data_IF_710103143201
#
_entry.id   IF_710103143201
#
_cell.length_a   1.000
_cell.length_b   1.000
_cell.length_c   1.000
_cell.angle_alpha   90.00
_cell.angle_beta   90.00
_cell.angle_gamma   90.00
#
_symmetry.space_group_name_H-M   'P 1'
#
loop_
_entity.id
_entity.type
_entity.pdbx_description
1 polymer ?
#
# COMPACT_ATOMS: atom_id res chain seq x y z
N UNK A 1 -5.86 -0.88 -15.40
CA UNK A 1 -5.06 -0.45 -16.58
C UNK A 1 -4.82 0.92 -16.02
N UNK A 2 -3.27 0.72 -15.74
CA UNK A 2 -2.78 1.86 -15.86
C UNK A 2 -2.93 2.95 -16.98
N UNK A 3 -3.54 4.14 -16.90
CA UNK A 3 -3.36 4.91 -17.41
C UNK A 3 -2.12 5.30 -17.01
N UNK A 4 -0.78 6.17 -18.39
CA UNK A 4 -0.17 6.26 -17.50
C UNK A 4 0.20 7.72 -17.00
N UNK A 5 0.65 7.97 -15.38
CA UNK A 5 0.26 8.78 -14.59
C UNK A 5 1.82 9.01 -14.17
N UNK A 6 1.89 10.17 -14.34
CA UNK A 6 2.94 11.40 -13.99
C UNK A 6 3.03 12.08 -13.08
N UNK A 7 4.10 12.29 -11.89
CA UNK A 7 3.87 13.35 -10.84
C UNK A 7 5.05 13.54 -10.62
N UNK A 8 5.74 14.49 -10.15
CA UNK A 8 6.92 15.65 -9.69
C UNK A 8 7.56 15.81 -11.40
N UNK A 9 8.98 15.89 -11.00
CA UNK A 9 9.75 15.87 -12.12
C UNK A 9 10.51 14.64 -12.32
N UNK A 10 10.11 14.42 -14.27
CA UNK A 10 10.90 13.53 -14.44
C UNK A 10 12.10 13.46 -15.76
N UNK A 11 13.18 12.31 -16.29
CA UNK A 11 13.29 12.82 -17.10
C UNK A 11 12.89 12.85 -18.79
N UNK A 12 13.27 13.23 -19.93
CA UNK A 12 12.39 13.08 -20.98
C UNK A 12 12.00 11.42 -21.69
N UNK A 13 13.49 10.85 -21.34
CA UNK A 13 13.54 9.44 -21.42
C UNK A 13 14.17 8.42 -20.25
N UNK A 14 13.63 7.31 -20.13
CA UNK A 14 14.18 6.72 -18.74
C UNK A 14 15.34 5.83 -18.92
N UNK A 15 16.01 5.73 -18.14
CA UNK A 15 17.52 4.80 -17.89
C UNK A 15 18.65 6.33 -18.35
N UNK A 16 18.53 7.99 -18.04
CA UNK A 16 19.32 8.93 -18.50
C UNK A 16 20.06 9.52 -16.70
N UNK A 17 20.87 9.79 -17.53
CA UNK A 17 21.42 10.52 -16.31
C UNK A 17 20.46 12.08 -16.00
N UNK A 18 19.68 11.74 -14.38
CA UNK A 18 18.47 12.97 -13.96
C UNK A 18 19.18 13.33 -13.07
N UNK A 19 19.17 14.80 -13.40
CA UNK A 19 19.96 15.68 -11.86
C UNK A 19 19.32 16.36 -11.07
N UNK A 20 19.14 16.83 -10.09
CA UNK A 20 18.35 17.53 -9.22
C UNK A 20 18.92 18.97 -9.30
N UNK A 21 18.33 19.88 -8.78
CA UNK A 21 18.74 21.10 -8.92
C UNK A 21 20.03 21.59 -8.44
N UNK A 22 20.71 20.69 -7.55
CA UNK A 22 22.45 21.12 -7.07
C UNK A 22 22.83 20.45 -7.97
N UNK A 23 22.77 19.41 -9.18
CA UNK A 23 23.14 19.07 -10.00
C UNK A 23 24.23 17.46 -9.74
N UNK A 24 23.51 16.85 -7.98
CA UNK A 24 23.49 15.89 -7.77
C UNK A 24 22.74 14.71 -8.66
N UNK A 25 23.50 13.04 -8.97
CA UNK A 25 22.27 12.34 -9.85
C UNK A 25 21.06 11.93 -8.57
N UNK A 26 20.41 11.95 -9.46
CA UNK A 26 18.61 11.24 -8.75
C UNK A 26 18.85 10.01 -8.79
N UNK A 27 18.61 8.87 -8.37
CA UNK A 27 18.73 6.95 -8.18
C UNK A 27 17.94 7.17 -8.83
N UNK A 28 17.37 6.37 -9.84
CA UNK A 28 16.06 5.73 -10.56
C UNK A 28 15.95 4.68 -9.82
N UNK A 29 15.04 4.38 -8.94
CA UNK A 29 13.95 3.04 -8.77
C UNK A 29 13.17 2.43 -9.74
N UNK A 30 13.30 0.99 -10.40
CA UNK A 30 12.43 0.54 -11.12
C UNK A 30 11.20 -0.41 -10.02
N UNK A 31 9.92 0.31 -9.53
CA UNK A 31 9.35 -0.58 -8.74
C UNK A 31 8.26 -1.29 -9.30
N UNK A 32 8.23 -2.93 -9.60
CA UNK A 32 7.40 -3.49 -10.66
C UNK A 32 7.34 -4.73 -9.81
N UNK A 33 5.91 -5.07 -10.71
CA UNK A 33 5.22 -6.35 -9.98
C UNK A 33 5.84 -7.43 -11.52
N UNK A 34 5.64 -9.15 -11.15
CA UNK A 34 5.88 -9.71 -12.29
C UNK A 34 6.79 -9.40 -13.02
N UNK A 35 8.17 -9.02 -12.51
CA UNK A 35 9.42 -8.59 -13.02
C UNK A 35 9.16 -7.22 -13.77
N UNK A 36 9.27 -7.40 -15.46
CA UNK A 36 9.07 -6.46 -16.31
C UNK A 36 8.16 -6.23 -17.16
N UNK A 37 7.09 -7.68 -16.63
CA UNK A 37 5.67 -7.24 -17.63
C UNK A 37 4.61 -7.18 -16.67
N UNK A 38 4.41 -7.07 -15.51
CA UNK A 38 3.81 -6.38 -14.83
C UNK A 38 3.60 -4.94 -15.09
N UNK A 39 2.54 -4.00 -13.95
CA UNK A 39 2.63 -2.74 -13.97
C UNK A 39 3.98 -2.72 -13.21
N UNK A 40 4.34 -1.07 -13.37
CA UNK A 40 5.89 -0.47 -13.01
C UNK A 40 5.30 0.73 -13.07
N UNK A 41 6.44 1.04 -11.83
CA UNK A 41 6.80 2.72 -12.12
C UNK A 41 8.07 2.83 -12.34
N UNK A 42 8.62 4.26 -12.87
CA UNK A 42 10.11 4.40 -12.57
C UNK A 42 9.86 5.83 -11.36
N UNK A 43 10.65 5.75 -10.31
CA UNK A 43 10.57 6.75 -9.33
C UNK A 43 12.51 7.46 -9.43
N UNK A 44 12.41 8.53 -8.89
CA UNK A 44 13.33 9.38 -9.00
C UNK A 44 13.68 10.03 -7.59
N UNK A 45 15.00 9.11 -6.56
CA UNK A 45 15.07 9.57 -5.59
C UNK A 45 15.92 11.27 -5.25
N UNK A 46 15.81 11.45 -3.84
CA UNK A 46 17.56 12.28 -3.48
C UNK A 46 18.23 11.57 -2.62
N UNK A 47 17.76 10.24 -2.55
CA UNK A 47 18.71 9.25 -1.58
C UNK A 47 18.84 7.69 -2.26
N UNK A 48 19.64 6.92 -2.15
CA UNK A 48 20.02 5.75 -2.35
C UNK A 48 18.84 5.06 -2.12
N UNK A 49 17.72 4.25 -2.90
CA UNK A 49 16.85 3.43 -1.70
C UNK A 49 17.09 2.44 -1.62
N UNK A 50 18.57 2.08 -1.55
CA UNK A 50 18.82 0.48 -1.15
C UNK A 50 19.94 0.99 0.30
N UNK A 51 19.40 2.11 0.58
CA UNK A 51 20.17 2.81 2.15
C UNK A 51 19.47 2.51 3.53
N UNK A 52 19.43 0.91 3.98
CA UNK A 52 18.92 0.40 5.06
C UNK A 52 20.06 0.06 6.15
N UNK A 53 19.90 0.96 7.13
CA UNK A 53 20.78 0.84 8.18
C UNK A 53 21.04 -0.31 9.06
N UNK A 54 19.53 -0.96 9.59
CA UNK A 54 19.44 -2.14 10.37
C UNK A 54 18.35 -2.61 10.20
N UNK A 55 18.22 -4.16 9.74
CA UNK A 55 17.16 -4.80 10.05
C UNK A 55 17.05 -5.51 11.15
N UNK A 56 15.71 -5.37 12.03
CA UNK A 56 15.33 -6.18 13.17
C UNK A 56 13.68 -7.09 13.01
N UNK A 57 14.09 -8.33 13.47
CA UNK A 57 12.76 -8.34 13.38
C UNK A 57 11.11 -7.80 14.75
N UNK A 58 10.52 -7.56 14.57
CA UNK A 58 9.58 -6.68 15.15
C UNK A 58 8.27 -7.74 15.84
N UNK A 59 7.76 -8.44 15.06
CA UNK A 59 6.37 -9.21 15.59
C UNK A 59 5.52 -10.48 15.09
N UNK A 60 5.80 -11.30 15.34
CA UNK A 60 4.66 -12.71 14.49
C UNK A 60 3.36 -12.14 14.69
N UNK A 61 2.44 -12.21 13.30
CA UNK A 61 1.24 -12.14 13.26
C UNK A 61 0.71 -13.84 13.99
N UNK A 62 0.31 -14.01 14.96
CA UNK A 62 0.03 -15.54 14.89
C UNK A 62 -1.14 -15.56 14.83
N UNK A 63 -1.80 -15.69 13.37
CA UNK A 63 -3.08 -16.29 12.71
C UNK A 63 -3.32 -18.03 13.28
N UNK A 64 -4.43 -17.80 14.26
CA UNK A 64 -4.81 -18.84 14.41
C UNK A 64 -6.05 -19.29 13.76
N UNK A 65 -5.60 -20.17 13.11
CA UNK A 65 -6.95 -21.24 11.79
C UNK A 65 -7.58 -22.23 12.73
N UNK A 66 -8.74 -22.43 12.70
CA UNK A 66 -9.93 -23.18 13.20
C UNK A 66 -9.27 -24.75 12.94
N UNK A 67 -9.34 -25.20 14.33
CA UNK A 67 -8.65 -26.83 14.20
C UNK A 67 -9.45 -27.47 13.38
N UNK A 68 -10.54 -27.99 13.62
CA UNK A 68 -11.49 -28.59 12.88
C UNK A 68 -12.04 -27.73 11.25
N UNK A 69 -11.90 -27.79 10.43
CA UNK A 69 -12.38 -27.30 9.25
C UNK A 69 -13.49 -28.15 8.72
N UNK A 70 -14.37 -28.30 9.68
CA UNK A 70 -16.09 -28.58 9.07
C UNK A 70 -16.64 -27.10 8.94
N UNK A 71 -17.58 -27.32 7.38
CA UNK A 71 -18.26 -26.32 6.84
C UNK A 71 -19.73 -26.14 8.21
N UNK A 72 -19.36 -24.97 8.48
CA UNK A 72 -20.35 -24.55 9.17
C UNK A 72 -21.01 -23.13 8.58
N UNK A 73 -22.21 -22.82 8.81
CA UNK A 73 -22.69 -21.84 8.55
C UNK A 73 -22.32 -20.27 9.99
N UNK A 74 -21.87 -19.17 9.37
CA UNK A 74 -21.30 -18.60 10.31
C UNK A 74 -21.73 -17.15 10.24
N UNK A 75 -21.94 -16.53 11.19
CA UNK A 75 -22.50 -14.82 11.40
C UNK A 75 -21.42 -14.28 12.15
N UNK A 76 -20.55 -13.74 11.33
CA UNK A 76 -19.40 -12.53 12.17
C UNK A 76 -19.96 -11.14 12.76
N UNK A 77 -19.86 -11.18 14.26
CA UNK A 77 -20.34 -10.01 14.90
C UNK A 77 -19.62 -9.23 14.84
N UNK A 78 -19.06 -8.47 14.10
CA UNK A 78 -18.08 -7.56 14.38
C UNK A 78 -18.44 -6.36 14.91
N UNK A 79 -19.29 -5.90 14.98
CA UNK A 79 -19.66 -4.86 15.78
C UNK A 79 -19.48 -4.62 17.22
N UNK A 80 -19.39 -6.13 17.91
CA UNK A 80 -18.62 -5.68 19.72
C UNK A 80 -17.07 -5.97 19.23
N UNK A 81 -16.47 -5.85 18.28
CA UNK A 81 -15.30 -6.38 17.99
C UNK A 81 -14.20 -5.42 18.59
N UNK A 82 -13.17 -5.59 19.42
CA UNK A 82 -12.61 -4.45 20.09
C UNK A 82 -11.24 -4.61 19.09
N UNK A 83 -10.31 -3.93 18.63
CA UNK A 83 -9.26 -3.72 18.00
C UNK A 83 -8.44 -2.68 18.84
N UNK A 84 -7.37 -2.83 18.35
CA UNK A 84 -5.86 -1.23 18.73
C UNK A 84 -6.06 -0.41 18.43
N UNK A 85 -5.60 0.65 18.39
CA UNK A 85 -5.42 1.87 17.77
C UNK A 85 -5.04 1.62 16.42
N UNK A 86 -3.99 0.57 15.99
CA UNK A 86 -2.90 0.76 14.43
C UNK A 86 -3.60 -0.34 13.85
N UNK A 87 -3.85 1.04 12.63
CA UNK A 87 -4.62 -0.07 11.15
C UNK A 87 -3.31 -0.80 10.61
N UNK A 88 -2.44 -0.77 11.56
CA UNK A 88 -1.25 -1.64 10.68
C UNK A 88 -1.48 -3.22 12.05
N UNK A 89 -1.37 -3.16 12.98
CA UNK A 89 -0.40 -3.44 14.22
C UNK A 89 -1.51 -4.57 14.78
N UNK A 90 -2.94 -3.90 14.50
CA UNK A 90 -4.04 -4.20 15.79
C UNK A 90 -5.31 -4.65 14.34
N UNK A 91 -4.73 -5.55 13.57
CA UNK A 91 -5.69 -5.85 12.56
C UNK A 91 -6.13 -7.72 12.95
N UNK A 92 -7.43 -7.53 13.33
CA UNK A 92 -7.85 -8.83 13.39
C UNK A 92 -8.30 -9.81 12.37
N UNK A 93 -7.46 -10.99 12.43
CA UNK A 93 -7.89 -11.57 11.30
C UNK A 93 -9.20 -12.76 11.37
N UNK A 94 -10.03 -12.35 10.62
CA UNK A 94 -11.81 -13.02 10.37
C UNK A 94 -11.70 -14.17 9.82
N UNK A 95 -11.29 -14.18 8.72
CA UNK A 95 -10.84 -15.49 7.49
C UNK A 95 -10.20 -15.53 6.90
N UNK A 96 -9.29 -16.83 6.77
CA UNK A 96 -7.78 -16.72 5.68
C UNK A 96 -8.24 -17.84 5.45
N UNK A 97 -6.81 -18.16 3.73
CA UNK A 97 -6.62 -19.46 3.25
C UNK A 97 -5.22 -19.05 2.70
N UNK A 98 -4.52 -19.83 1.84
CA UNK A 98 -3.62 -19.38 0.74
C UNK A 98 -3.40 -18.28 0.14
N UNK A 99 -4.61 -18.24 -0.48
CA UNK A 99 -5.10 -17.12 -1.53
C UNK A 99 -5.32 -15.49 -0.93
N UNK A 100 -6.13 -15.35 0.36
CA UNK A 100 -6.74 -14.60 0.96
C UNK A 100 -6.71 -14.54 1.83
N UNK A 101 -6.47 -13.43 2.63
CA UNK A 101 -6.99 -13.00 4.05
C UNK A 101 -7.83 -11.81 4.18
N UNK A 102 -9.13 -12.09 4.90
CA UNK A 102 -10.02 -10.79 5.48
C UNK A 102 -9.67 -10.06 7.23
N UNK A 103 -9.15 -9.66 7.30
CA UNK A 103 -9.18 -8.80 8.87
C UNK A 103 -10.10 -7.38 9.14
N UNK A 104 -10.55 -7.14 10.10
CA UNK A 104 -11.04 -6.02 10.86
C UNK A 104 -9.96 -5.10 11.44
N UNK A 105 -10.50 -4.11 11.93
CA UNK A 105 -9.55 -2.78 12.33
C UNK A 105 -10.02 -1.43 12.73
N UNK A 106 -10.29 -0.68 13.84
CA UNK A 106 -11.03 0.38 14.41
C UNK A 106 -9.86 1.47 14.64
N UNK A 107 -8.97 2.26 14.00
CA UNK A 107 -7.82 2.44 14.20
C UNK A 107 -8.14 3.74 14.81
N UNK A 108 -7.73 4.71 15.93
CA UNK A 108 -8.13 5.40 16.58
C UNK A 108 -7.89 7.05 15.89
N UNK A 109 -6.98 6.87 14.57
CA UNK A 109 -6.50 7.77 13.84
C UNK A 109 -5.23 8.37 14.48
N UNK A 110 -4.88 8.10 15.16
CA UNK A 110 -3.35 9.00 15.45
C UNK A 110 -2.02 8.46 15.50
N UNK A 111 -1.76 7.47 14.79
CA UNK A 111 -0.40 6.87 14.66
C UNK A 111 -0.24 6.98 13.09
N UNK A 112 1.07 7.20 13.42
CA UNK A 112 1.80 7.32 11.27
C UNK A 112 2.73 6.73 11.55
N UNK A 113 3.12 5.26 10.81
CA UNK A 113 3.37 3.77 10.98
C UNK A 113 3.62 4.30 9.52
N UNK A 114 5.27 4.05 8.88
CA UNK A 114 5.51 4.12 7.58
C UNK A 114 5.65 2.17 7.82
N UNK A 115 5.15 1.68 6.45
CA UNK A 115 4.46 0.07 6.35
C UNK A 115 4.48 -0.12 5.07
N UNK A 116 4.82 -1.38 4.58
CA UNK A 116 5.01 -1.96 3.29
C UNK A 116 4.48 -3.53 3.47
N UNK A 117 3.21 -3.94 2.95
CA UNK A 117 3.22 -5.55 2.30
C UNK A 117 4.32 -6.13 1.23
N UNK A 118 5.01 -6.93 1.87
CA UNK A 118 5.55 -7.72 1.12
C UNK A 118 5.08 -9.13 0.52
N UNK A 119 4.37 -9.30 1.10
CA UNK A 119 3.33 -10.58 0.57
C UNK A 119 2.01 -10.44 -0.35
N UNK A 120 1.51 -9.20 -0.16
CA UNK A 120 0.09 -9.27 -0.60
C UNK A 120 0.12 -8.22 -1.13
N UNK A 121 -1.32 -8.24 -2.16
CA UNK A 121 -1.66 -6.44 -2.56
C UNK A 121 -2.82 -6.77 -1.10
N UNK A 122 -3.25 -5.55 -1.21
CA UNK A 122 -3.87 -4.85 -0.02
C UNK A 122 -4.94 -4.40 -0.64
N UNK A 123 -6.16 -4.55 -0.48
CA UNK A 123 -7.44 -3.86 -0.06
C UNK A 123 -8.02 -2.95 1.00
N UNK A 124 -8.19 -2.15 0.70
CA UNK A 124 -8.99 -1.48 2.46
C UNK A 124 -9.73 -1.19 1.86
N UNK A 125 -11.07 -1.65 2.16
CA UNK A 125 -12.24 -0.91 2.19
C UNK A 125 -12.24 -0.11 3.75
N UNK A 126 -12.67 1.03 3.39
CA UNK A 126 -13.09 1.65 4.83
C UNK A 126 -14.24 2.04 4.28
N UNK A 127 -14.80 1.81 5.99
CA UNK A 127 -16.70 1.40 6.16
C UNK A 127 -17.04 2.90 6.92
N UNK A 128 -15.88 3.08 7.86
CA UNK A 128 -16.30 4.83 8.56
C UNK A 128 -14.66 5.39 8.55
N UNK A 129 -15.09 6.77 8.66
CA UNK A 129 -13.68 7.48 8.48
C UNK A 129 -12.94 8.36 7.04
N UNK A 130 -12.19 9.24 7.28
CA UNK A 130 -11.80 9.79 5.93
C UNK A 130 -9.80 10.31 7.04
N UNK A 131 -9.51 10.13 5.44
CA UNK A 131 -8.34 10.94 5.92
C UNK A 131 -7.27 10.72 4.30
N UNK A 132 -6.16 10.32 4.11
CA UNK A 132 -5.17 9.87 3.16
C UNK A 132 -4.03 9.69 3.24
N UNK A 133 -3.73 8.37 2.44
CA UNK A 133 -2.74 7.38 2.17
C UNK A 133 -1.25 7.84 1.68
N UNK A 134 -0.75 8.31 2.09
CA UNK A 134 0.92 8.94 1.43
C UNK A 134 1.76 7.57 1.26
N UNK A 135 2.34 7.87 0.12
CA UNK A 135 3.30 7.06 0.08
C UNK A 135 4.18 7.55 -0.93
N UNK A 136 5.62 6.68 -1.65
CA UNK A 136 6.70 7.60 -2.24
C UNK A 136 5.86 7.98 -3.92
N UNK A 137 4.73 7.27 -4.01
CA UNK A 137 4.26 7.80 -5.02
C UNK A 137 3.15 8.85 -4.98
N UNK A 138 2.70 9.58 -4.14
CA UNK A 138 1.79 10.38 -3.82
C UNK A 138 1.12 10.71 -2.42
N UNK A 139 0.34 11.46 -2.46
CA UNK A 139 -1.00 11.65 -1.25
C UNK A 139 -2.43 10.96 -2.34
N UNK A 140 -3.16 10.01 -1.81
CA UNK A 140 -4.43 9.59 -1.80
C UNK A 140 -5.30 9.83 -0.69
N UNK A 141 -6.03 10.98 -0.95
CA UNK A 141 -7.29 11.53 -0.05
C UNK A 141 -8.28 9.71 -0.26
N UNK A 142 -8.96 9.55 0.94
CA UNK A 142 -10.02 8.57 1.11
C UNK A 142 -11.24 8.95 2.07
N UNK A 143 -12.30 8.63 2.14
CA UNK A 143 -13.54 8.93 2.78
C UNK A 143 -14.03 7.33 2.95
N UNK A 144 -14.96 7.37 3.83
CA UNK A 144 -15.87 6.06 4.06
C UNK A 144 -16.79 5.73 2.67
N UNK A 145 -16.55 4.78 2.01
CA UNK A 145 -17.01 3.62 1.08
C UNK A 145 -16.15 3.82 -0.11
N UNK A 146 -14.88 4.11 0.19
CA UNK A 146 -13.67 3.72 -0.13
C UNK A 146 -13.10 2.53 -0.51
N UNK A 147 -12.50 1.96 -1.42
CA UNK A 147 -11.46 1.07 -1.42
C UNK A 147 -10.24 1.53 -2.11
N UNK A 148 -9.31 1.05 -0.97
CA UNK A 148 -8.14 1.30 -1.08
C UNK A 148 -7.35 0.54 -1.97
N UNK A 149 -6.51 0.68 -2.67
CA UNK A 149 -6.29 -0.42 -3.29
C UNK A 149 -4.30 -0.34 -3.32
N UNK A 150 -3.82 -1.22 -2.51
CA UNK A 150 -2.40 -0.76 -2.20
C UNK A 150 -1.68 -2.35 -2.74
N UNK A 151 -0.89 -2.17 -4.25
CA UNK A 151 -0.02 -3.28 -5.01
C UNK A 151 0.71 -3.79 -3.52
N UNK A 152 1.16 -4.78 -3.76
CA UNK A 152 2.65 -5.08 -2.92
C UNK A 152 4.07 -4.90 -2.97
N UNK A 153 4.41 -4.10 -2.26
CA UNK A 153 5.41 -3.54 -1.60
C UNK A 153 5.41 -2.43 -1.47
N UNK A 154 4.25 -1.39 -2.26
CA UNK A 154 3.79 0.05 -1.81
C UNK A 154 3.98 0.55 -0.37
N UNK A 155 5.24 1.23 -0.19
CA UNK A 155 5.38 1.67 1.10
C UNK A 155 4.45 2.93 1.71
N UNK A 156 3.76 2.67 2.72
CA UNK A 156 2.33 3.68 2.53
C UNK A 156 2.79 3.70 4.32
N UNK A 157 2.02 4.95 4.41
CA UNK A 157 1.55 5.38 5.57
C UNK A 157 0.47 6.33 5.40
N UNK A 158 -1.09 5.76 6.52
CA UNK A 158 -2.13 6.31 6.93
C UNK A 158 -2.28 7.78 7.58
N UNK A 159 -2.95 8.45 6.81
CA UNK A 159 -3.09 9.86 7.82
C UNK A 159 -4.81 9.61 8.12
N UNK A 160 -5.45 9.48 9.09
CA UNK A 160 -6.70 9.76 9.85
C UNK A 160 -6.82 10.55 10.05
N UNK A 161 -8.46 11.27 9.72
CA UNK A 161 -8.87 12.72 10.31
C UNK A 161 -9.37 12.75 11.55
N UNK A 162 -9.13 11.13 12.13
CA UNK A 162 -10.49 10.73 13.51
C UNK A 162 -10.21 9.21 13.84
N UNK A 163 -11.19 8.59 14.31
CA UNK A 163 -11.15 6.95 14.31
C UNK A 163 -11.95 6.99 12.73
N UNK A 164 -11.21 5.48 12.79
CA UNK A 164 -12.07 4.58 11.55
C UNK A 164 -12.55 3.46 11.73
N UNK A 165 -13.21 2.73 10.37
CA UNK A 165 -13.65 1.29 10.67
C UNK A 165 -13.44 0.39 9.19
N UNK A 166 -12.59 -0.26 9.04
CA UNK A 166 -11.93 -0.96 8.05
C UNK A 166 -12.05 -2.38 7.70
N UNK A 167 -12.21 -2.17 6.98
CA UNK A 167 -11.87 -4.14 6.78
C UNK A 167 -10.75 -4.00 5.61
N UNK A 168 -9.50 -4.86 6.09
CA UNK A 168 -8.42 -5.13 5.46
C UNK A 168 -8.67 -6.28 4.69
N UNK A 169 -8.29 -6.76 3.29
CA UNK A 169 -8.36 -7.64 2.11
C UNK A 169 -7.22 -7.93 2.00
N UNK A 170 -5.97 -9.00 2.29
CA UNK A 170 -4.94 -9.13 1.34
C UNK A 170 -4.75 -10.30 0.98
N UNK A 171 -4.57 -9.93 -0.81
CA UNK A 171 -4.32 -11.32 -1.33
C UNK A 171 -2.83 -11.12 -1.98
N UNK A 172 -2.94 -13.01 -1.89
CA UNK A 172 -1.81 -13.26 -2.35
C UNK A 172 -1.32 -13.57 -3.49
N UNK A 173 -2.95 -13.20 -4.85
CA UNK A 173 -2.20 -12.59 -5.64
C UNK A 173 -2.38 -11.06 -6.05
N UNK A 174 -2.28 -10.82 -7.65
CA UNK A 174 -2.73 -9.29 -7.80
C UNK A 174 -3.47 -9.19 -8.30
N UNK A 175 -4.27 -7.40 -8.01
CA UNK A 175 -5.67 -7.16 -7.34
C UNK A 175 -5.83 -6.54 -9.09
N UNK A 176 -6.47 -6.41 -9.56
CA UNK A 176 -7.34 -6.30 -10.49
C UNK A 176 -8.30 -6.23 -11.30
N UNK A 177 -8.90 -5.23 -12.19
CA UNK A 177 -10.31 -4.95 -12.64
C UNK A 177 -10.56 -6.53 -13.45
N UNK A 178 -11.78 -7.20 -12.91
CA UNK A 178 -12.02 -8.47 -14.14
C UNK A 178 -12.01 -8.42 -15.61
N UNK A 179 -11.34 -9.66 -15.87
CA UNK A 179 -11.09 -10.09 -17.41
C UNK A 179 -12.54 -9.37 -18.23
N UNK A 180 -13.35 -9.90 -17.52
CA UNK A 180 -14.50 -9.61 -18.23
C UNK A 180 -15.22 -8.38 -18.59
N UNK A 181 -14.66 -7.22 -17.80
CA UNK A 181 -14.84 -5.67 -17.94
C UNK A 181 -13.76 -4.95 -18.79
N UNK A 182 -12.74 -5.69 -18.96
CA UNK A 182 -11.85 -4.92 -20.22
C UNK A 182 -12.12 -5.72 -21.27
N UNK A 183 -11.74 -4.72 -22.72
CA UNK A 183 -11.42 -4.81 -23.69
C UNK A 183 -9.87 -5.65 -24.02
N UNK A 184 -9.54 -5.64 -24.68
CA UNK A 184 -8.17 -6.39 -25.62
C UNK A 184 -7.05 -5.13 -25.64
N UNK A 185 -7.60 -3.78 -25.12
CA UNK A 185 -6.30 -2.75 -24.65
C UNK A 185 -6.81 -2.54 -23.34
N UNK A 186 -7.03 -2.74 -22.38
CA UNK A 186 -7.14 -2.93 -20.90
C UNK A 186 -8.39 -1.74 -20.50
N UNK A 187 -9.02 -1.08 -21.37
CA UNK A 187 -10.44 -0.22 -21.36
C UNK A 187 -11.04 -0.86 -20.69
N UNK A 188 -11.88 -0.49 -19.60
CA UNK A 188 -13.21 -0.84 -19.09
C UNK A 188 -14.21 -0.94 -20.43
N UNK A 189 -14.95 -1.97 -20.33
CA UNK A 189 -16.42 -1.69 -21.36
C UNK A 189 -17.36 -0.72 -20.45
N UNK A 190 -18.37 -0.14 -21.32
CA UNK A 190 -19.23 0.42 -21.44
C UNK A 190 -20.17 -0.61 -20.40
N UNK A 191 -20.46 -1.69 -20.31
CA UNK A 191 -21.45 -2.40 -19.36
C UNK A 191 -20.22 -2.45 -17.71
N UNK A 192 -19.15 -2.09 -17.90
CA UNK A 192 -18.47 -2.29 -16.59
C UNK A 192 -19.65 -1.75 -15.35
N UNK A 193 -19.33 -2.14 -13.86
CA UNK A 193 -20.09 -1.25 -12.81
C UNK A 193 -19.38 -0.23 -12.73
N UNK A 194 -18.10 -0.08 -13.02
CA UNK A 194 -17.59 1.13 -13.08
C UNK A 194 -16.43 1.35 -13.99
N UNK A 195 -16.10 2.52 -14.21
CA UNK A 195 -15.43 3.23 -14.89
C UNK A 195 -14.11 4.07 -14.78
N UNK A 196 -13.43 4.42 -15.83
CA UNK A 196 -11.86 4.43 -14.86
C UNK A 196 -11.69 6.32 -14.35
N UNK A 197 -13.00 6.97 -14.27
CA UNK A 197 -13.33 7.84 -13.63
C UNK A 197 -13.61 7.65 -12.21
N UNK A 198 -14.04 6.75 -11.94
CA UNK A 198 -14.23 5.99 -10.10
C UNK A 198 -12.89 5.77 -9.81
N UNK A 199 -11.84 5.60 -10.74
CA UNK A 199 -10.18 5.51 -9.94
C UNK A 199 -9.77 7.15 -9.59
N UNK A 200 -9.72 6.50 -8.60
CA UNK A 200 -8.52 8.03 -7.79
C UNK A 200 -6.83 7.35 -7.84
N UNK A 201 -6.07 8.73 -8.34
CA UNK A 201 -5.08 8.23 -8.33
C UNK A 201 -3.96 8.90 -7.54
N UNK A 202 -3.01 9.12 -6.65
CA UNK A 202 -2.35 9.96 -6.02
C UNK A 202 -2.15 11.40 -7.15
N UNK A 203 -1.94 12.18 -5.90
CA UNK A 203 -1.48 13.37 -6.25
C UNK A 203 -0.10 13.74 -5.40
N UNK A 204 0.65 14.55 -6.26
CA UNK A 204 2.11 14.44 -6.05
C UNK A 204 2.13 15.11 -4.71
N UNK A 205 3.11 15.01 -3.87
CA UNK A 205 3.38 15.70 -2.76
C UNK A 205 5.05 15.95 -3.08
N UNK A 206 5.56 16.79 -2.41
CA UNK A 206 6.94 17.35 -2.43
C UNK A 206 7.49 16.52 -1.96
N UNK A 207 9.25 15.93 -2.17
CA UNK A 207 10.03 14.74 -1.64
C UNK A 207 10.37 15.87 -0.07
N UNK A 208 10.80 14.58 0.69
CA UNK A 208 10.99 14.93 1.85
C UNK A 208 12.69 14.89 2.05
N UNK A 209 13.66 16.06 2.21
CA UNK A 209 15.00 15.95 2.04
C UNK A 209 15.46 15.99 3.70
N UNK A 210 14.89 14.88 4.19
CA UNK A 210 15.41 14.61 6.08
C UNK A 210 16.30 12.95 5.75
N UNK A 211 17.48 13.73 6.79
CA UNK A 211 18.48 12.40 7.06
C UNK A 211 17.90 11.83 8.76
N UNK A 212 17.83 11.23 8.86
CA UNK A 212 17.33 10.45 9.97
C UNK A 212 17.24 8.58 10.48
N UNK A 213 16.98 8.68 11.48
CA UNK A 213 16.26 7.12 11.70
C UNK A 213 14.77 6.90 11.25
N UNK A 214 14.49 6.18 10.31
CA UNK A 214 13.22 6.45 9.92
C UNK A 214 12.52 4.92 9.92
N UNK A 215 12.00 4.46 11.14
CA UNK A 215 11.40 3.25 11.51
C UNK A 215 10.26 2.85 9.86
N UNK A 216 10.61 1.94 9.36
CA UNK A 216 9.41 1.16 8.23
C UNK A 216 9.75 -0.11 8.82
N UNK A 217 7.70 -0.34 8.90
CA UNK A 217 7.39 -2.31 9.53
C UNK A 217 7.23 -2.24 7.62
N UNK A 218 7.54 -3.94 7.79
CA UNK A 218 7.49 -4.93 6.78
C UNK A 218 7.05 -6.38 6.82
N UNK A 219 5.65 -6.36 6.52
CA UNK A 219 5.16 -7.65 6.47
C UNK A 219 5.70 -8.90 5.22
N UNK A 220 6.17 -10.22 6.20
CA UNK A 220 6.40 -10.91 5.14
C UNK A 220 6.61 -12.26 5.92
N UNK A 221 5.75 -13.18 5.07
CA UNK A 221 5.22 -14.34 5.87
C UNK A 221 4.61 -14.34 7.19
N UNK A 222 3.50 -13.68 7.23
CA UNK A 222 2.72 -12.97 8.67
C UNK A 222 4.15 -12.75 9.67
N UNK A 223 5.03 -12.37 9.48
CA UNK A 223 5.71 -11.68 9.94
C UNK A 223 5.72 -9.96 9.93
N UNK A 224 6.33 -9.74 10.84
CA UNK A 224 6.58 -7.88 10.99
C UNK A 224 8.32 -8.16 11.06
N UNK A 225 8.83 -6.95 9.75
CA UNK A 225 10.68 -6.58 10.20
C UNK A 225 10.40 -5.44 10.11
N UNK A 226 11.43 -4.70 11.25
CA UNK A 226 11.23 -3.39 11.22
C UNK A 226 12.58 -2.92 10.70
N UNK A 227 12.60 -2.19 9.49
CA UNK A 227 13.58 -1.72 8.97
C UNK A 227 14.11 -0.27 9.14
N UNK A 228 15.42 -0.12 9.41
CA UNK A 228 15.62 1.60 9.56
C UNK A 228 16.08 2.13 8.58
N UNK A 229 15.55 3.26 7.73
CA UNK A 229 16.68 3.97 7.07
C UNK A 229 17.26 4.76 7.27
N UNK A 230 18.24 5.40 6.42
CA UNK A 230 18.96 6.88 7.32
C UNK A 230 18.00 7.91 6.54
N UNK A 231 17.28 8.18 5.67
CA UNK A 231 16.51 9.09 5.20
C UNK A 231 14.84 8.72 5.18
N UNK A 232 14.38 9.88 5.00
CA UNK A 232 12.87 9.69 5.06
C UNK A 232 12.48 8.78 3.77
N UNK A 233 11.56 8.08 4.41
CA UNK A 233 11.43 7.11 2.70
C UNK A 233 10.41 7.64 1.87
N UNK A 234 9.95 9.15 1.76
CA UNK A 234 9.21 9.92 0.76
C UNK A 234 9.89 10.67 0.33
N UNK A 235 10.93 10.45 -0.32
CA UNK A 235 12.45 11.41 -1.08
C UNK A 235 11.99 11.39 -2.50
N UNK A 236 11.21 10.82 -2.99
CA UNK A 236 10.76 10.77 -4.54
C UNK A 236 10.61 12.16 -5.16
N UNK A 237 11.57 12.66 -6.21
CA UNK A 237 11.18 13.81 -6.51
C UNK A 237 9.83 14.00 -7.78
N UNK A 238 9.70 12.29 -8.51
CA UNK A 238 9.14 12.20 -9.48
C UNK A 238 9.01 10.91 -9.82
#
# INVERSE_FOLDING_TARGET
MPIYHQLGRVPRKRHIAFRGAGGQLLPEELIGNEGFTGPASLLYHLYQPTRVKEVRPARTLDWQAEPERVLHHRHFKTAGLETGPSVVFDRIPLLFNADVALAFVRPSGSEQVFYRNAQGDEIVYVTEGSGALESPLGRLPFRAGDYLVIPRGILHQYHFEGPATCLVIESAGYVRTPKRYRNNFGQLLEQSPFSERDIRRPEFIEARDETGDFPVFVKKSNRLVEMVLDHHPFDVVG
#
